data_IF_707998725640
#
_entry.id   IF_707998725640
#
_cell.length_a   1.000
_cell.length_b   1.000
_cell.length_c   1.000
_cell.angle_alpha   90.00
_cell.angle_beta   90.00
_cell.angle_gamma   90.00
#
_symmetry.space_group_name_H-M   'P 1'
#
loop_
_entity.id
_entity.type
_entity.pdbx_description
1 polymer ?
#
# COMPACT_ATOMS: atom_id res chain seq x y z
N UNK A 1 -13.81 -24.47 -2.52
CA UNK A 1 -14.84 -25.28 -2.05
C UNK A 1 -14.78 -26.17 -1.48
N UNK A 2 -13.75 -26.93 -1.23
CA UNK A 2 -13.68 -28.42 -0.24
C UNK A 2 -13.50 -27.78 1.46
N UNK A 3 -13.34 -26.63 1.47
CA UNK A 3 -12.98 -26.39 2.71
C UNK A 3 -14.19 -26.10 3.91
N UNK A 4 -15.60 -26.05 2.98
CA UNK A 4 -16.85 -26.02 3.88
C UNK A 4 -17.28 -26.91 4.45
N UNK A 5 -16.77 -28.44 3.86
CA UNK A 5 -17.16 -29.54 4.86
C UNK A 5 -16.64 -29.82 6.13
N UNK A 6 -15.34 -29.19 6.93
CA UNK A 6 -15.10 -28.90 7.97
C UNK A 6 -15.30 -27.52 8.41
N UNK A 7 -16.19 -26.63 8.01
CA UNK A 7 -16.77 -25.64 8.66
C UNK A 7 -17.59 -25.76 9.38
N UNK A 8 -17.19 -24.80 11.04
CA UNK A 8 -17.70 -25.62 12.08
C UNK A 8 -18.29 -23.64 12.61
N UNK A 9 -20.00 -23.37 12.18
CA UNK A 9 -20.96 -22.21 12.75
C UNK A 9 -19.96 -21.74 14.01
N UNK A 10 -19.87 -22.31 15.07
CA UNK A 10 -19.50 -22.13 16.46
C UNK A 10 -17.88 -21.53 16.54
N UNK A 11 -17.02 -21.85 15.44
CA UNK A 11 -15.84 -21.46 15.89
C UNK A 11 -15.86 -19.90 14.60
N UNK A 12 -16.56 -19.93 13.59
CA UNK A 12 -16.72 -18.81 13.16
C UNK A 12 -17.31 -17.59 14.37
N UNK A 13 -18.54 -17.66 14.72
CA UNK A 13 -19.11 -16.94 15.43
C UNK A 13 -18.50 -16.79 16.72
N UNK A 14 -17.88 -17.73 17.40
CA UNK A 14 -16.67 -17.23 18.80
C UNK A 14 -15.52 -16.00 17.82
N UNK A 15 -15.33 -16.34 16.65
CA UNK A 15 -14.32 -15.39 16.25
C UNK A 15 -14.74 -14.52 15.45
N UNK A 16 -16.29 -13.72 15.41
CA UNK A 16 -16.87 -12.40 14.50
C UNK A 16 -16.52 -11.15 15.00
N UNK A 17 -16.44 -11.10 16.11
CA UNK A 17 -15.57 -9.61 16.91
C UNK A 17 -15.17 -9.98 18.05
N UNK A 18 -14.06 -9.96 18.13
CA UNK A 18 -12.80 -10.45 19.33
C UNK A 18 -12.64 -9.24 19.73
N UNK A 19 -12.75 -7.98 19.52
CA UNK A 19 -12.68 -6.20 19.97
C UNK A 19 -13.36 -6.11 21.46
N UNK A 20 -14.31 -6.55 21.70
CA UNK A 20 -15.38 -6.07 22.53
C UNK A 20 -15.58 -4.70 22.37
N UNK A 21 -15.57 -4.35 21.49
CA UNK A 21 -16.32 -2.99 20.92
C UNK A 21 -17.56 -3.25 19.93
N UNK A 22 -18.05 -2.33 19.33
CA UNK A 22 -18.97 -2.60 18.35
C UNK A 22 -19.12 -2.78 17.15
N UNK A 23 -19.28 -4.06 16.27
CA UNK A 23 -19.15 -4.20 15.07
C UNK A 23 -18.47 -3.49 14.32
N UNK A 24 -19.22 -1.83 14.13
CA UNK A 24 -18.81 -1.22 13.16
C UNK A 24 -17.04 -0.52 13.18
N UNK A 25 -16.76 -0.66 14.87
CA UNK A 25 -15.36 -0.01 15.19
C UNK A 25 -14.85 -1.38 15.01
N UNK A 26 -14.97 -2.42 14.91
CA UNK A 26 -14.19 -3.42 14.13
C UNK A 26 -13.77 -3.71 12.68
N UNK A 27 -15.44 -3.60 12.04
CA UNK A 27 -15.30 -3.17 10.83
C UNK A 27 -14.18 -2.15 10.34
N UNK A 28 -13.97 -0.94 11.10
CA UNK A 28 -13.22 -0.09 11.18
C UNK A 28 -11.50 -0.31 11.09
N UNK A 29 -11.23 -0.78 12.15
CA UNK A 29 -9.99 -1.17 12.47
C UNK A 29 -9.46 -2.28 11.17
N UNK A 30 -10.28 -3.10 10.15
CA UNK A 30 -9.95 -3.75 9.31
C UNK A 30 -10.03 -3.58 7.92
N UNK A 31 -10.35 -2.12 8.13
CA UNK A 31 -10.45 -1.70 6.58
C UNK A 31 -8.96 -1.18 6.05
N UNK A 32 -8.03 -1.05 6.78
CA UNK A 32 -6.13 -1.39 6.33
C UNK A 32 -6.17 -2.03 5.33
N UNK A 33 -6.17 -3.21 5.79
CA UNK A 33 -5.97 -4.85 5.53
C UNK A 33 -6.98 -5.48 4.38
N UNK A 34 -8.04 -4.60 4.57
CA UNK A 34 -8.57 -4.73 3.46
C UNK A 34 -8.26 -4.56 2.30
N UNK A 35 -8.36 -3.14 2.01
CA UNK A 35 -7.52 -1.99 1.38
C UNK A 35 -6.74 -2.39 0.59
N UNK A 36 -5.68 -3.05 1.04
CA UNK A 36 -4.23 -3.08 1.45
C UNK A 36 -4.66 -5.14 -0.22
N UNK A 37 -5.22 -5.55 0.40
CA UNK A 37 -5.47 -6.66 -0.55
C UNK A 37 -6.60 -6.79 -1.93
N UNK A 38 -7.02 -4.95 -2.21
CA UNK A 38 -7.54 -4.82 -3.21
C UNK A 38 -6.55 -3.58 -4.18
N UNK A 39 -5.11 -3.77 -3.46
CA UNK A 39 -4.54 -2.47 -4.28
C UNK A 39 -4.03 -3.56 -5.37
N UNK A 40 -3.78 -2.87 -6.36
CA UNK A 40 -2.99 -3.35 -7.60
C UNK A 40 -4.42 -3.38 -8.92
N UNK A 41 -5.21 -2.77 -8.57
CA UNK A 41 -6.38 -2.74 -9.56
C UNK A 41 -5.67 -1.72 -10.74
N UNK A 42 -5.15 -0.81 -10.42
CA UNK A 42 -4.65 0.19 -11.14
C UNK A 42 -3.63 -0.45 -11.76
N UNK A 43 -3.07 -1.69 -11.78
CA UNK A 43 -2.13 -2.30 -12.62
C UNK A 43 -2.37 -2.48 -14.45
N UNK A 44 -4.19 -2.67 -14.40
CA UNK A 44 -4.35 -3.18 -15.44
C UNK A 44 -4.48 -1.64 -16.38
N UNK A 45 -4.56 -0.33 -15.95
CA UNK A 45 -4.40 0.69 -16.49
C UNK A 45 -2.90 1.23 -16.56
N UNK A 46 -2.03 0.83 -16.04
CA UNK A 46 -0.49 0.66 -16.66
C UNK A 46 -0.38 -0.33 -17.67
N UNK A 47 -0.99 -1.43 -18.16
CA UNK A 47 -0.63 -2.37 -18.97
C UNK A 47 -1.24 -1.76 -20.16
N UNK A 48 -2.21 -0.88 -19.96
CA UNK A 48 -2.99 0.13 -21.51
C UNK A 48 -2.51 -0.26 -23.17
N UNK A 49 -1.22 0.05 -22.43
CA UNK A 49 0.09 0.41 -24.12
C UNK A 49 -0.03 -1.14 -24.58
N UNK A 50 -0.18 -2.12 -23.99
CA UNK A 50 0.00 -3.68 -24.56
C UNK A 50 -1.03 -4.47 -24.51
N UNK A 51 -2.27 -4.15 -24.25
CA UNK A 51 -3.90 -4.59 -24.23
C UNK A 51 -5.09 -4.38 -25.67
N UNK A 52 -4.85 -5.10 -26.08
CA UNK A 52 -6.02 -5.22 -27.42
C UNK A 52 -6.84 -4.52 -26.93
N UNK A 53 -7.40 -3.39 -27.77
CA UNK A 53 -8.32 -2.84 -27.56
C UNK A 53 -8.98 -2.02 -26.22
N UNK A 54 -8.28 -1.51 -25.59
CA UNK A 54 -8.00 -0.95 -24.34
C UNK A 54 -9.00 -0.46 -23.76
N UNK A 55 -10.15 0.69 -24.56
CA UNK A 55 -11.56 1.46 -24.44
C UNK A 55 -12.56 0.41 -23.71
N UNK A 56 -12.11 -0.81 -23.91
CA UNK A 56 -13.10 -2.00 -23.76
C UNK A 56 -12.77 -2.76 -22.89
N UNK A 57 -11.36 -3.08 -23.36
CA UNK A 57 -10.90 -4.18 -22.04
C UNK A 57 -10.48 -4.29 -20.97
N UNK A 58 -9.80 -3.53 -20.63
CA UNK A 58 -9.08 -2.14 -19.41
C UNK A 58 -10.47 -2.72 -18.65
N UNK A 59 -11.76 -1.66 -18.43
CA UNK A 59 -12.56 -1.32 -17.26
C UNK A 59 -13.20 -2.58 -17.01
N UNK A 60 -13.64 -3.87 -18.66
CA UNK A 60 -14.34 -4.74 -17.61
C UNK A 60 -13.29 -5.62 -17.19
N UNK A 61 -12.02 -6.06 -17.52
CA UNK A 61 -10.50 -6.45 -16.60
C UNK A 61 -11.09 -6.00 -15.48
N UNK A 62 -10.71 -4.49 -14.96
CA UNK A 62 -10.67 -3.76 -13.59
C UNK A 62 -11.90 -4.43 -12.72
N UNK A 63 -13.34 -4.15 -13.51
CA UNK A 63 -14.21 -4.74 -12.67
C UNK A 63 -14.54 -6.05 -12.36
N UNK A 64 -14.60 -6.77 -13.50
CA UNK A 64 -14.88 -8.21 -13.33
C UNK A 64 -13.26 -8.94 -12.50
N UNK A 65 -12.25 -8.41 -12.59
CA UNK A 65 -11.25 -8.96 -11.65
C UNK A 65 -11.64 -8.59 -10.15
N UNK A 66 -11.98 -7.45 -9.82
CA UNK A 66 -12.56 -6.96 -8.27
C UNK A 66 -13.41 -7.65 -8.12
N UNK A 67 -14.38 -8.39 -8.47
CA UNK A 67 -15.84 -8.70 -8.27
C UNK A 67 -15.45 -10.44 -7.81
N UNK A 68 -14.27 -10.66 -8.64
CA UNK A 68 -14.00 -12.15 -8.76
C UNK A 68 -12.90 -12.42 -7.73
N UNK A 69 -12.03 -11.04 -7.49
CA UNK A 69 -11.05 -11.36 -6.36
C UNK A 69 -12.03 -11.01 -4.61
N UNK A 70 -12.89 -10.53 -4.94
CA UNK A 70 -13.78 -10.39 -4.01
C UNK A 70 -14.20 -11.44 -3.19
N UNK A 71 -15.32 -11.94 -4.33
CA UNK A 71 -15.58 -13.49 -3.78
C UNK A 71 -14.68 -14.60 -3.14
N UNK A 72 -14.08 -14.25 -4.33
CA UNK A 72 -12.55 -15.84 -3.90
C UNK A 72 -12.14 -15.07 -2.15
N UNK A 73 -12.03 -14.16 -1.70
CA UNK A 73 -11.64 -13.31 -0.55
C UNK A 73 -12.32 -13.57 0.73
N UNK A 74 -13.93 -13.19 0.30
CA UNK A 74 -14.82 -13.61 1.25
C UNK A 74 -15.27 -15.07 1.33
N UNK A 75 -15.20 -15.66 0.66
CA UNK A 75 -15.58 -16.95 0.40
C UNK A 75 -14.27 -17.95 1.17
N UNK A 76 -13.39 -17.59 0.97
CA UNK A 76 -11.64 -18.61 1.27
C UNK A 76 -11.83 -18.16 2.86
N UNK A 77 -11.50 -16.40 3.46
CA UNK A 77 -11.75 -16.14 4.54
C UNK A 77 -12.60 -16.54 5.58
N UNK A 78 -13.51 -16.96 4.72
CA UNK A 78 -14.67 -17.27 5.89
C UNK A 78 -14.78 -18.83 6.21
N UNK A 79 -14.05 -19.53 5.45
CA UNK A 79 -14.13 -21.06 5.60
C UNK A 79 -12.79 -21.24 6.33
N UNK A 80 -11.51 -20.14 6.24
CA UNK A 80 -10.87 -20.43 7.24
C UNK A 80 -11.32 -19.88 8.77
N UNK A 81 -11.86 -19.09 8.61
CA UNK A 81 -12.57 -18.63 10.15
C UNK A 81 -13.49 -19.78 11.01
N UNK A 82 -13.88 -20.64 9.92
CA UNK A 82 -14.65 -21.48 10.23
C UNK A 82 -14.04 -23.08 10.78
N UNK A 83 -12.84 -23.08 10.61
CA UNK A 83 -11.84 -24.20 10.77
C UNK A 83 -11.12 -23.91 11.73
N UNK A 84 -10.12 -22.79 11.82
CA UNK A 84 -9.13 -22.71 12.93
C UNK A 84 -10.14 -21.43 14.31
N UNK A 85 -9.95 -22.37 15.04
CA UNK A 85 -10.05 -20.78 16.33
C UNK A 85 -8.86 -19.82 16.42
N UNK A 86 -9.93 -18.12 17.04
CA UNK A 86 -9.24 -17.14 16.86
C UNK A 86 -8.04 -17.59 17.61
N UNK A 87 -7.49 -17.85 18.21
CA UNK A 87 -6.74 -18.07 19.16
C UNK A 87 -5.00 -18.61 18.48
N UNK A 88 -5.72 -19.41 17.86
CA UNK A 88 -4.54 -19.77 16.86
C UNK A 88 -4.04 -19.13 15.35
N UNK A 89 -5.44 -18.88 15.14
CA UNK A 89 -5.27 -17.86 14.08
C UNK A 89 -4.77 -16.48 13.88
N UNK A 90 -4.30 -15.99 14.78
CA UNK A 90 -3.54 -15.34 15.41
C UNK A 90 -2.25 -15.55 15.03
N UNK A 91 -1.91 -16.34 15.93
CA UNK A 91 -0.36 -17.00 15.95
C UNK A 91 0.27 -17.69 14.49
N UNK A 92 -0.83 -17.83 13.38
CA UNK A 92 -0.27 -18.33 12.53
C UNK A 92 0.13 -17.31 11.44
N UNK A 93 1.35 -17.78 10.67
CA UNK A 93 1.95 -17.32 9.70
C UNK A 93 1.19 -17.51 8.14
N UNK A 94 0.83 -18.55 8.51
CA UNK A 94 0.21 -19.48 7.09
C UNK A 94 -0.98 -19.70 6.90
N UNK A 95 -2.05 -19.45 7.87
CA UNK A 95 -3.39 -19.58 7.65
C UNK A 95 -4.07 -20.84 6.83
N UNK A 96 -3.51 -20.32 5.28
CA UNK A 96 -4.56 -21.40 4.63
C UNK A 96 -3.83 -23.15 4.70
N UNK A 97 -2.74 -22.87 4.64
CA UNK A 97 -1.48 -23.87 5.03
C UNK A 97 -1.71 -24.65 6.00
N UNK A 98 -2.20 -24.28 7.48
CA UNK A 98 -2.57 -24.99 8.35
C UNK A 98 -3.98 -25.35 8.46
N UNK A 99 -4.90 -24.43 7.66
CA UNK A 99 -6.30 -25.12 7.58
C UNK A 99 -6.74 -26.37 6.53
N UNK A 100 -5.69 -26.17 5.69
CA UNK A 100 -5.55 -27.57 4.83
C UNK A 100 -5.05 -28.48 5.36
N UNK A 101 -3.74 -28.38 6.70
CA UNK A 101 -3.37 -29.27 7.57
C UNK A 101 -4.29 -30.22 8.32
N UNK A 102 -5.01 -29.40 8.89
CA UNK A 102 -6.16 -29.95 10.00
C UNK A 102 -7.26 -30.72 8.88
N UNK A 103 -7.53 -30.08 7.82
CA UNK A 103 -8.50 -31.20 6.53
C UNK A 103 -8.04 -32.44 6.21
N UNK A 104 -6.70 -32.48 5.64
CA UNK A 104 -6.56 -33.64 4.66
C UNK A 104 -5.31 -33.35 5.18
N UNK A 105 -4.64 -33.48 6.49
CA UNK A 105 -3.17 -33.80 6.31
C UNK A 105 -2.19 -33.08 6.23
N UNK A 106 -0.73 -32.87 7.10
CA UNK A 106 0.08 -32.44 7.07
C UNK A 106 0.72 -31.89 5.45
N UNK A 107 1.36 -33.32 4.70
CA UNK A 107 1.76 -32.83 3.12
C UNK A 107 0.37 -32.52 2.39
N UNK A 108 -0.94 -32.11 2.77
CA UNK A 108 -1.59 -31.36 2.03
C UNK A 108 -1.21 -30.20 2.31
N UNK A 109 -1.02 -29.21 3.71
CA UNK A 109 -0.83 -28.13 4.03
C UNK A 109 0.31 -27.74 3.56
N UNK A 110 1.69 -28.76 2.97
CA UNK A 110 2.97 -28.45 2.97
C UNK A 110 2.77 -28.42 1.08
N UNK A 111 1.75 -29.09 0.50
CA UNK A 111 1.58 -28.52 -0.73
C UNK A 111 1.09 -27.06 -1.05
N UNK A 112 0.20 -26.99 -0.38
CA UNK A 112 -0.79 -25.54 -0.30
C UNK A 112 0.64 -24.67 -0.30
N UNK A 113 1.12 -24.83 0.95
CA UNK A 113 2.51 -23.60 0.80
C UNK A 113 3.25 -23.37 -0.14
N UNK A 114 3.48 -24.52 -0.81
CA UNK A 114 4.61 -24.17 -2.08
C UNK A 114 3.60 -23.32 -3.21
N UNK A 115 2.51 -24.03 -3.38
CA UNK A 115 1.77 -23.29 -4.34
C UNK A 115 1.77 -21.89 -4.11
N UNK A 116 1.35 -21.47 -2.64
CA UNK A 116 1.52 -20.12 -2.03
C UNK A 116 2.73 -19.63 -2.65
N UNK A 117 3.82 -19.32 -2.02
CA UNK A 117 5.13 -19.72 -2.81
C UNK A 117 5.47 -19.30 -3.78
N UNK A 118 4.99 -20.43 -4.86
CA UNK A 118 4.74 -19.81 -6.28
C UNK A 118 4.29 -18.93 -6.69
N UNK A 119 2.68 -19.01 -6.45
CA UNK A 119 1.50 -17.57 -6.50
C UNK A 119 2.54 -16.04 -6.14
N UNK A 120 3.21 -16.20 -4.67
CA UNK A 120 3.82 -15.07 -4.41
C UNK A 120 5.52 -15.17 -5.33
N UNK A 121 5.79 -15.58 -5.75
CA UNK A 121 6.87 -15.24 -6.93
C UNK A 121 6.29 -14.92 -8.29
N UNK A 122 4.68 -15.37 -9.03
CA UNK A 122 4.48 -15.11 -9.69
C UNK A 122 4.17 -13.66 -9.66
N UNK A 123 3.50 -13.27 -8.22
CA UNK A 123 3.14 -11.74 -7.86
C UNK A 123 4.38 -10.64 -8.58
N UNK A 124 5.25 -10.98 -7.39
CA UNK A 124 6.83 -10.15 -7.24
C UNK A 124 7.09 -10.45 -8.53
N UNK A 125 7.10 -10.63 -9.72
CA UNK A 125 7.69 -10.71 -11.41
C UNK A 125 6.65 -9.86 -11.71
N UNK A 126 5.36 -9.32 -11.99
CA UNK A 126 4.08 -8.79 -12.44
C UNK A 126 4.53 -7.24 -11.51
N UNK A 127 5.20 -6.95 -9.93
CA UNK A 127 4.90 -5.76 -9.62
C UNK A 127 6.37 -5.14 -10.39
N UNK A 128 7.22 -5.81 -10.63
CA UNK A 128 8.64 -5.34 -10.67
C UNK A 128 8.77 -4.97 -11.70
N UNK A 129 7.85 -5.91 -12.74
CA UNK A 129 7.75 -5.35 -14.73
C UNK A 129 6.65 -3.70 -14.94
N UNK A 130 5.70 -3.67 -13.56
CA UNK A 130 5.01 -2.68 -13.44
C UNK A 130 5.53 -1.45 -12.86
N UNK A 131 6.36 -1.55 -11.85
CA UNK A 131 7.09 -0.60 -11.50
C UNK A 131 8.17 -0.19 -12.42
N UNK A 132 9.08 -1.04 -12.87
CA UNK A 132 9.74 -0.72 -14.23
C UNK A 132 9.24 -0.08 -15.14
N UNK A 133 8.11 -0.32 -15.75
CA UNK A 133 7.30 0.58 -17.14
C UNK A 133 6.77 1.91 -16.46
N UNK A 134 6.20 2.29 -15.26
CA UNK A 134 6.17 3.20 -14.74
C UNK A 134 6.98 3.86 -14.63
N UNK A 135 8.25 4.07 -13.95
CA UNK A 135 9.28 4.53 -14.46
C UNK A 135 10.04 4.71 -15.40
N UNK A 136 10.22 4.28 -16.53
CA UNK A 136 10.36 4.71 -18.28
C UNK A 136 9.63 5.17 -18.16
N UNK A 137 8.31 5.50 -18.40
CA UNK A 137 6.82 6.17 -18.71
C UNK A 137 7.63 7.56 -17.86
N UNK A 138 7.49 7.38 -17.05
CA UNK A 138 8.11 8.86 -16.09
C UNK A 138 9.32 9.83 -16.66
N UNK A 139 9.85 8.92 -17.13
CA UNK A 139 11.37 8.92 -17.26
C UNK A 139 11.62 9.45 -18.87
N UNK A 140 10.50 9.01 -19.55
CA UNK A 140 10.20 9.02 -21.49
C UNK A 140 9.27 10.66 -21.14
N UNK A 141 9.02 10.80 -20.38
CA UNK A 141 7.81 12.06 -20.23
C UNK A 141 9.03 13.48 -19.60
N UNK A 142 10.04 12.33 -19.04
CA UNK A 142 11.46 13.68 -18.68
C UNK A 142 10.99 14.68 -17.51
N UNK A 143 9.67 13.22 -16.45
CA UNK A 143 9.82 13.39 -14.69
C UNK A 143 10.78 13.39 -13.84
N UNK A 144 11.32 11.34 -14.70
CA UNK A 144 12.30 10.81 -14.15
C UNK A 144 13.89 11.30 -14.59
N UNK A 145 15.00 10.69 -13.97
CA UNK A 145 16.26 10.56 -14.38
C UNK A 145 16.28 9.98 -15.73
N UNK A 146 17.31 10.42 -16.45
CA UNK A 146 17.45 9.34 -18.18
C UNK A 146 17.63 8.28 -18.02
N UNK A 147 18.48 8.24 -16.55
CA UNK A 147 18.98 6.34 -16.29
C UNK A 147 17.59 5.63 -16.20
N UNK A 148 16.01 5.73 -16.16
CA UNK A 148 15.26 5.05 -15.95
C UNK A 148 14.71 4.83 -17.27
N UNK A 149 15.35 5.63 -18.31
CA UNK A 149 14.24 5.42 -19.89
C UNK A 149 15.68 5.01 -20.82
N UNK A 150 16.45 4.22 -19.85
CA UNK A 150 18.01 3.83 -20.84
C UNK A 150 17.07 2.53 -20.98
N UNK A 151 16.85 1.67 -22.18
CA UNK A 151 16.58 0.31 -21.94
C UNK A 151 17.75 -0.31 -22.72
N UNK A 152 17.86 -2.00 -22.56
CA UNK A 152 18.38 -2.31 -22.79
C UNK A 152 18.11 -2.59 -24.74
N UNK A 153 19.13 -3.43 -25.01
CA UNK A 153 18.55 -4.00 -26.59
C UNK A 153 17.03 -5.19 -26.77
N UNK A 154 17.01 -5.47 -25.35
CA UNK A 154 15.42 -6.09 -25.64
C UNK A 154 13.84 -5.05 -25.25
N UNK A 155 14.33 -3.88 -25.44
CA UNK A 155 13.78 -3.04 -24.76
C UNK A 155 13.17 -3.35 -23.29
N UNK A 156 13.68 -3.39 -22.05
CA UNK A 156 13.51 -3.38 -20.77
C UNK A 156 14.78 -2.82 -20.17
N UNK A 157 14.24 -1.51 -19.14
CA UNK A 157 14.86 -0.50 -18.31
C UNK A 157 15.65 -1.05 -17.61
N UNK A 158 16.68 -2.17 -17.84
CA UNK A 158 17.38 -2.50 -16.85
C UNK A 158 18.07 -2.08 -15.41
N UNK A 159 18.94 -0.80 -16.11
CA UNK A 159 19.13 0.34 -14.96
C UNK A 159 18.02 1.06 -13.97
N UNK A 160 17.14 1.23 -14.18
CA UNK A 160 16.04 1.34 -13.45
C UNK A 160 15.44 0.16 -12.56
N UNK A 161 15.35 -0.50 -12.81
CA UNK A 161 14.93 -1.93 -12.05
C UNK A 161 15.75 -2.21 -10.98
N UNK A 162 17.20 -2.09 -11.92
CA UNK A 162 18.46 -2.53 -10.29
C UNK A 162 18.58 -1.59 -9.17
N UNK A 163 17.27 -0.15 -9.31
CA UNK A 163 17.76 0.43 -8.21
C UNK A 163 16.81 0.59 -7.69
N UNK A 164 15.44 -0.07 -8.13
CA UNK A 164 13.96 -0.16 -7.70
C UNK A 164 14.16 -1.41 -6.80
N UNK A 165 15.13 -2.29 -7.47
CA UNK A 165 15.68 -4.08 -6.89
C UNK A 165 16.23 -3.49 -5.00
N UNK A 166 17.35 -2.87 -5.32
CA UNK A 166 18.05 -2.39 -3.99
C UNK A 166 17.37 -1.35 -3.14
N UNK A 167 16.46 -0.64 -3.51
CA UNK A 167 15.82 0.42 -2.76
C UNK A 167 15.10 -0.70 -1.94
N UNK A 168 14.18 -1.96 -2.65
CA UNK A 168 12.90 -2.40 -2.21
C UNK A 168 13.67 -3.50 -1.14
N UNK A 169 14.99 -3.98 -1.21
CA UNK A 169 15.91 -4.56 -0.89
C UNK A 169 16.31 -4.24 0.94
N UNK A 170 16.72 -2.54 0.71
CA UNK A 170 17.03 -1.81 1.63
C UNK A 170 15.76 -1.68 2.74
N UNK A 171 14.74 -1.34 2.45
CA UNK A 171 13.48 -1.79 2.73
C UNK A 171 12.98 -2.78 3.27
N UNK A 172 13.43 -3.87 3.10
CA UNK A 172 13.14 -4.82 3.74
C UNK A 172 13.86 -5.18 5.20
N UNK A 173 15.07 -5.18 4.58
CA UNK A 173 16.59 -4.92 6.04
C UNK A 173 15.88 -4.08 6.83
N UNK A 174 15.31 -2.76 6.20
CA UNK A 174 14.84 -1.67 7.43
C UNK A 174 14.16 -1.51 8.34
N UNK A 175 13.01 -2.69 7.98
CA UNK A 175 11.98 -2.72 8.24
C UNK A 175 11.56 -4.52 9.25
N UNK A 176 12.94 -5.04 8.94
CA UNK A 176 13.10 -6.02 9.92
C UNK A 176 12.33 -5.82 11.62
N UNK A 177 11.47 -7.12 11.89
CA UNK A 177 10.51 -7.11 13.23
C UNK A 177 10.84 -8.62 13.55
N UNK A 178 10.69 -8.75 14.44
CA UNK A 178 10.37 -10.17 15.34
C UNK A 178 9.94 -11.00 14.68
N UNK A 179 8.51 -11.18 14.17
CA UNK A 179 8.08 -11.55 13.49
C UNK A 179 8.11 -11.14 11.94
N UNK A 180 8.04 -12.53 10.98
CA UNK A 180 7.49 -12.24 9.18
C UNK A 180 5.91 -11.19 9.74
N UNK A 181 4.54 -11.62 10.37
CA UNK A 181 3.54 -10.95 10.49
C UNK A 181 3.86 -9.79 10.39
N UNK A 182 4.17 -9.25 11.43
CA UNK A 182 4.94 -7.83 12.49
C UNK A 182 5.23 -7.51 11.04
N UNK A 183 6.41 -7.69 10.32
CA UNK A 183 6.75 -7.05 9.42
C UNK A 183 6.42 -6.79 8.03
N UNK A 184 5.39 -7.90 7.57
CA UNK A 184 4.54 -7.29 6.40
C UNK A 184 3.49 -6.68 7.21
N UNK A 185 2.62 -6.56 8.19
CA UNK A 185 1.97 -5.48 8.36
C UNK A 185 1.94 -4.37 8.53
N UNK A 186 3.55 -4.07 8.97
CA UNK A 186 4.09 -2.80 8.71
C UNK A 186 4.13 -2.50 7.56
N UNK A 187 4.43 -2.71 6.74
CA UNK A 187 4.84 -2.14 5.04
C UNK A 187 3.98 -2.40 4.62
N UNK A 188 2.55 -3.23 5.02
CA UNK A 188 1.30 -3.42 4.12
C UNK A 188 0.65 -1.96 4.27
N UNK A 189 0.64 -1.54 5.73
CA UNK A 189 -0.40 -0.62 6.21
C UNK A 189 0.86 0.96 5.85
N UNK A 190 1.91 0.61 5.48
CA UNK A 190 2.75 1.78 4.97
C UNK A 190 2.52 1.94 3.63
N UNK A 191 2.36 0.79 2.53
CA UNK A 191 2.27 0.62 1.50
C UNK A 191 0.20 1.13 0.99
N UNK A 192 -0.59 1.00 2.37
CA UNK A 192 -1.75 1.45 1.75
C UNK A 192 -1.79 3.34 1.79
N UNK A 193 -1.15 3.96 3.04
CA UNK A 193 -1.24 4.70 3.32
C UNK A 193 -0.45 5.96 2.53
N UNK A 194 0.73 5.22 1.09
CA UNK A 194 1.05 5.89 0.16
C UNK A 194 0.59 5.35 -1.11
N UNK A 195 -0.36 4.83 -0.87
CA UNK A 195 -1.37 4.95 -1.98
C UNK A 195 -2.79 5.62 -2.02
N UNK A 196 -2.94 5.72 -1.27
CA UNK A 196 -4.46 6.15 -0.74
C UNK A 196 -4.55 7.85 -1.06
N UNK A 197 -3.24 8.32 -1.50
CA UNK A 197 -2.88 9.82 -1.89
C UNK A 197 -3.05 9.96 -3.38
N UNK A 198 -2.18 8.65 -3.99
CA UNK A 198 -2.49 9.12 -5.66
C UNK A 198 -3.94 8.43 -5.61
N UNK A 199 -4.79 7.85 -4.76
CA UNK A 199 -6.33 7.58 -5.16
C UNK A 199 -7.07 8.86 -5.02
N UNK A 200 -6.83 9.54 -4.10
CA UNK A 200 -7.64 10.66 -4.13
C UNK A 200 -7.48 12.20 -4.84
N UNK A 201 -5.80 11.69 -5.69
CA UNK A 201 -5.86 12.69 -6.42
C UNK A 201 -6.76 12.15 -8.00
N UNK A 202 -6.84 11.12 -7.90
CA UNK A 202 -7.53 10.32 -9.16
C UNK A 202 -8.91 10.60 -9.06
N UNK A 203 -9.10 10.23 -8.09
CA UNK A 203 -10.51 10.75 -8.05
C UNK A 203 -10.86 12.91 -8.10
N UNK A 204 -9.94 13.66 -7.97
CA UNK A 204 -10.25 14.82 -8.31
C UNK A 204 -9.53 15.40 -9.87
N UNK A 205 -8.71 14.21 -10.38
CA UNK A 205 -8.14 14.56 -11.92
C UNK A 205 -9.52 13.60 -12.78
N UNK A 206 -9.68 13.04 -12.40
CA UNK A 206 -11.33 12.60 -13.21
C UNK A 206 -12.44 13.85 -13.17
N UNK A 207 -12.38 14.81 -12.33
CA UNK A 207 -12.95 16.00 -12.79
C UNK A 207 -12.77 17.08 -13.59
N UNK A 208 -10.72 17.32 -13.38
CA UNK A 208 -10.48 18.63 -14.25
C UNK A 208 -10.42 17.89 -15.55
N UNK A 209 -10.14 16.34 -16.07
CA UNK A 209 -9.71 16.24 -17.31
C UNK A 209 -11.08 15.69 -17.87
N UNK A 210 -12.16 15.33 -17.34
CA UNK A 210 -13.55 15.18 -17.48
C UNK A 210 -14.52 16.48 -17.95
N UNK A 211 -13.70 17.93 -17.31
CA UNK A 211 -14.89 19.04 -17.77
C UNK A 211 -15.59 19.06 -18.84
N UNK A 212 -14.49 18.90 -19.95
CA UNK A 212 -15.41 18.65 -21.08
C UNK A 212 -15.66 18.19 -22.20
N UNK A 213 -15.35 16.92 -21.55
CA UNK A 213 -15.76 15.51 -22.30
C UNK A 213 -17.52 14.84 -21.61
N UNK A 214 -17.39 15.46 -20.24
CA UNK A 214 -19.15 14.54 -19.67
C UNK A 214 -20.18 15.22 -19.81
N UNK A 215 -21.41 15.01 -19.67
CA UNK A 215 -22.94 15.71 -19.35
C UNK A 215 -22.89 16.06 -18.35
N UNK A 216 -23.47 16.78 -18.18
CA UNK A 216 -23.92 17.53 -16.34
C UNK A 216 -24.12 16.46 -15.35
N UNK A 217 -25.16 15.52 -16.18
CA UNK A 217 -25.51 13.87 -15.08
C UNK A 217 -23.84 13.46 -14.96
N UNK A 218 -23.17 13.16 -15.46
CA UNK A 218 -22.34 11.31 -16.16
C UNK A 218 -21.60 13.11 -14.56
N UNK A 219 -21.19 14.16 -15.49
CA UNK A 219 -20.01 14.59 -13.54
C UNK A 219 -21.01 14.90 -12.44
N UNK A 220 -22.22 14.79 -12.18
CA UNK A 220 -22.63 14.54 -11.02
C UNK A 220 -22.45 13.46 -10.47
N UNK A 221 -22.37 12.12 -11.35
CA UNK A 221 -22.27 10.66 -10.76
C UNK A 221 -20.44 10.57 -10.67
N UNK A 222 -19.82 10.80 -11.36
CA UNK A 222 -18.19 10.93 -10.79
C UNK A 222 -18.16 11.63 -9.97
N UNK A 223 -18.51 12.70 -9.29
CA UNK A 223 -17.98 13.63 -7.92
C UNK A 223 -18.79 12.99 -7.10
N UNK A 224 -19.90 12.22 -7.09
CA UNK A 224 -20.52 11.50 -6.11
C UNK A 224 -19.54 10.31 -5.53
N UNK A 225 -18.96 9.53 -6.29
CA UNK A 225 -18.21 8.06 -6.46
C UNK A 225 -16.55 9.32 -6.22
N UNK A 226 -16.30 10.10 -6.48
CA UNK A 226 -14.88 10.94 -6.06
C UNK A 226 -15.09 11.29 -4.65
N UNK A 227 -16.11 11.49 -4.46
CA UNK A 227 -16.09 12.38 -2.68
C UNK A 227 -16.17 10.42 -2.09
N UNK A 228 -17.73 9.54 -2.38
CA UNK A 228 -16.93 8.28 -1.35
C UNK A 228 -15.86 8.09 -1.43
N UNK A 229 -14.94 7.87 -2.75
CA UNK A 229 -13.64 7.23 -2.98
C UNK A 229 -12.63 8.15 -1.75
N UNK A 230 -12.78 9.70 -1.90
CA UNK A 230 -11.95 10.67 -1.12
C UNK A 230 -12.71 10.46 0.88
N UNK A 231 -13.91 9.88 0.97
CA UNK A 231 -14.18 9.87 2.19
C UNK A 231 -13.53 8.58 2.83
N UNK A 232 -13.58 7.62 1.85
CA UNK A 232 -13.14 5.46 2.65
C UNK A 232 -11.60 6.06 2.34
N UNK A 233 -11.18 6.69 1.64
CA UNK A 233 -9.22 6.89 2.05
C UNK A 233 -8.77 7.55 3.32
N UNK A 234 -9.64 8.91 3.43
CA UNK A 234 -9.52 9.69 4.48
C UNK A 234 -9.93 8.67 6.17
N UNK A 235 -11.31 7.92 5.72
CA UNK A 235 -11.53 6.85 6.80
C UNK A 235 -10.35 5.80 7.06
N UNK A 236 -9.72 5.05 6.26
CA UNK A 236 -8.68 4.35 6.21
C UNK A 236 -7.30 4.93 6.68
N UNK A 237 -6.89 6.31 6.38
CA UNK A 237 -5.90 6.73 6.80
C UNK A 237 -6.23 6.96 8.20
N UNK A 238 -7.29 7.50 8.71
CA UNK A 238 -7.34 7.75 10.30
C UNK A 238 -7.42 6.38 11.32
N UNK A 239 -7.96 5.36 10.19
CA UNK A 239 -7.23 3.33 10.93
C UNK A 239 -6.27 3.30 11.06
N UNK A 240 -5.73 4.21 10.32
CA UNK A 240 -3.69 3.42 10.50
C UNK A 240 -2.83 3.64 11.85
N UNK A 241 -2.13 2.75 12.02
CA UNK A 241 -1.26 3.25 12.84
C UNK A 241 -0.56 5.15 12.66
N UNK A 242 -1.07 5.62 13.66
CA UNK A 242 -0.58 6.93 14.02
C UNK A 242 1.07 7.38 13.80
N UNK A 243 1.93 6.37 14.25
CA UNK A 243 3.74 6.68 14.09
C UNK A 243 3.58 6.34 12.36
N UNK A 244 3.01 5.08 12.08
CA UNK A 244 3.20 5.06 10.41
C UNK A 244 2.49 5.89 9.41
N UNK A 245 1.71 6.61 9.83
CA UNK A 245 1.02 7.68 9.06
C UNK A 245 1.77 8.86 9.15
N UNK A 246 2.33 9.23 10.16
CA UNK A 246 3.37 10.63 10.26
C UNK A 246 4.33 10.19 9.44
N UNK A 247 5.06 9.15 9.76
CA UNK A 247 6.32 8.80 8.26
C UNK A 247 5.82 8.40 7.01
N UNK A 248 4.97 8.25 6.69
CA UNK A 248 4.05 8.25 5.17
C UNK A 248 3.79 9.50 5.04
N UNK A 249 3.48 10.18 5.64
CA UNK A 249 2.95 11.78 5.01
C UNK A 249 4.01 12.62 5.33
N UNK A 250 5.00 12.46 5.80
CA UNK A 250 6.33 13.07 5.52
C UNK A 250 7.27 12.93 4.41
N UNK A 251 7.15 11.48 4.00
CA UNK A 251 7.58 10.81 2.99
C UNK A 251 6.64 11.37 1.72
N UNK A 252 5.56 11.03 1.58
CA UNK A 252 4.86 11.95 0.52
C UNK A 252 4.65 13.41 0.53
N UNK A 253 5.20 13.89 1.62
CA UNK A 253 5.73 15.72 1.00
C UNK A 253 6.72 15.77 0.69
N UNK A 254 7.83 14.93 0.80
CA UNK A 254 9.12 14.93 0.53
C UNK A 254 8.72 14.42 -1.03
N UNK A 255 7.91 13.26 -1.47
CA UNK A 255 7.52 13.38 -3.25
C UNK A 255 7.31 14.42 -3.76
N UNK A 256 6.71 15.93 -3.14
CA UNK A 256 5.79 16.74 -4.02
C UNK A 256 7.36 17.99 -4.31
N UNK A 257 8.36 17.86 -3.46
CA UNK A 257 9.38 18.90 -3.64
C UNK A 257 10.14 17.84 -4.79
N UNK A 258 10.19 16.50 -4.95
CA UNK A 258 10.91 15.95 -5.88
C UNK A 258 10.29 15.73 -7.07
N UNK A 259 9.13 15.79 -7.17
CA UNK A 259 7.65 16.61 -8.25
C UNK A 259 8.21 18.44 -8.69
N UNK A 260 8.52 19.22 -8.07
CA UNK A 260 8.43 20.28 -8.13
C UNK A 260 9.89 20.24 -9.26
N UNK A 261 10.92 19.68 -8.27
CA UNK A 261 12.37 19.22 -9.26
C UNK A 261 12.08 18.54 -10.47
N UNK A 262 11.49 17.95 -10.69
CA UNK A 262 11.09 16.92 -11.55
C UNK A 262 10.21 17.84 -13.14
N UNK A 263 9.43 18.56 -12.72
CA UNK A 263 8.53 19.63 -13.52
C UNK A 263 9.69 20.43 -14.18
N UNK A 264 10.69 21.10 -13.04
CA UNK A 264 11.02 21.95 -13.28
C UNK A 264 12.56 21.91 -14.49
N UNK A 265 12.99 20.44 -14.40
CA UNK A 265 13.47 19.82 -15.26
C UNK A 265 13.10 19.62 -16.66
N UNK A 266 11.60 19.01 -16.54
CA UNK A 266 11.09 19.02 -17.83
C UNK A 266 10.80 20.59 -18.76
N UNK A 267 10.34 21.49 -18.04
CA UNK A 267 10.12 22.31 -18.63
C UNK A 267 11.29 23.53 -18.85
N UNK A 268 13.16 22.71 -18.08
CA UNK A 268 14.36 23.27 -18.80
C UNK A 268 14.23 22.61 -20.32
N UNK A 269 13.91 21.15 -20.52
CA UNK A 269 13.95 20.47 -22.01
C UNK A 269 13.32 21.05 -22.72
N UNK A 270 11.86 21.40 -22.52
CA UNK A 270 10.73 21.78 -23.32
C UNK A 270 11.21 23.39 -23.75
N UNK A 271 11.77 24.21 -23.14
CA UNK A 271 12.26 25.38 -23.09
C UNK A 271 13.60 25.76 -23.72
N UNK A 272 14.16 24.41 -24.38
CA UNK A 272 15.36 24.63 -25.37
C UNK A 272 15.03 24.42 -27.30
N UNK A 273 13.19 23.83 -26.97
CA UNK A 273 12.91 24.35 -28.25
C UNK A 273 11.63 25.27 -28.73
N UNK A 274 11.25 26.05 -27.98
CA UNK A 274 10.68 27.31 -27.78
C UNK A 274 10.43 28.27 -26.68
N UNK A 275 9.91 29.23 -27.11
CA UNK A 275 9.95 30.69 -26.10
C UNK A 275 8.98 30.55 -25.14
N UNK A 276 8.94 30.14 -24.12
CA UNK A 276 7.53 30.30 -23.59
C UNK A 276 7.67 31.70 -22.48
N UNK A 277 6.48 32.04 -22.01
CA UNK A 277 6.44 33.58 -21.97
C UNK A 277 6.05 34.04 -20.45
N UNK A 278 6.19 33.07 -19.58
CA UNK A 278 6.11 33.10 -17.88
C UNK A 278 6.99 32.48 -17.27
N UNK A 279 8.42 32.84 -17.36
CA UNK A 279 9.23 32.54 -16.28
C UNK A 279 8.98 32.49 -14.86
N UNK A 280 8.58 31.83 -13.92
CA UNK A 280 8.90 32.12 -12.55
C UNK A 280 10.07 32.28 -12.02
N UNK A 281 10.95 33.54 -11.56
CA UNK A 281 11.67 33.91 -11.41
C UNK A 281 12.69 32.98 -10.56
N UNK A 282 13.86 32.35 -10.81
CA UNK A 282 14.41 30.69 -10.10
C UNK A 282 14.54 30.86 -8.61
N UNK A 283 14.88 32.17 -7.98
CA UNK A 283 14.85 32.66 -6.53
C UNK A 283 13.70 32.03 -5.82
N UNK A 284 12.47 32.29 -6.61
CA UNK A 284 11.07 32.03 -6.17
C UNK A 284 10.97 30.47 -5.99
N UNK A 285 11.24 29.58 -6.93
CA UNK A 285 11.62 28.17 -6.65
C UNK A 285 12.43 27.47 -5.66
N UNK A 286 13.57 27.81 -5.58
CA UNK A 286 14.35 27.49 -4.94
C UNK A 286 13.98 28.03 -3.48
N UNK A 287 13.48 29.18 -3.14
CA UNK A 287 12.99 29.66 -1.75
C UNK A 287 11.84 28.54 -1.17
N UNK A 288 11.10 27.84 -1.92
CA UNK A 288 10.00 27.30 -2.24
C UNK A 288 10.47 26.09 -1.21
N UNK A 289 11.46 25.50 -2.46
CA UNK A 289 12.08 24.36 -1.84
C UNK A 289 12.83 24.23 -0.63
N UNK A 290 13.51 25.64 -0.40
CA UNK A 290 14.05 25.14 1.04
C UNK A 290 13.15 25.83 2.39
N UNK A 291 12.01 25.97 2.18
CA UNK A 291 11.03 26.59 3.04
C UNK A 291 10.36 24.88 3.16
N UNK A 292 10.20 24.45 1.78
CA UNK A 292 9.46 22.97 2.29
C UNK A 292 10.62 22.08 2.85
N UNK A 293 11.73 22.12 2.68
CA UNK A 293 12.88 21.06 3.46
C UNK A 293 13.24 21.54 4.80
N UNK A 294 12.87 22.86 5.07
CA UNK A 294 12.91 23.41 6.05
C UNK A 294 11.76 22.96 7.10
N UNK A 295 10.72 23.07 6.44
CA UNK A 295 9.20 22.56 7.27
C UNK A 295 9.50 20.78 7.59
N UNK A 296 9.77 20.00 6.76
CA UNK A 296 10.51 18.30 6.40
C UNK A 296 11.07 17.78 7.71
N UNK A 297 12.04 18.85 7.60
CA UNK A 297 13.33 18.86 9.07
C UNK A 297 12.87 18.89 10.06
N UNK A 298 12.04 20.33 10.39
CA UNK A 298 11.50 20.94 11.15
C UNK A 298 10.24 19.51 12.23
N UNK A 299 9.54 19.00 11.03
CA UNK A 299 8.50 18.00 11.56
C UNK A 299 9.27 16.71 11.36
N UNK A 300 9.93 16.29 11.19
CA UNK A 300 10.81 14.77 11.49
C UNK A 300 11.82 14.87 12.76
N UNK A 301 12.32 16.20 12.98
CA UNK A 301 12.90 16.55 14.17
C UNK A 301 11.90 16.49 15.49
N UNK A 302 10.25 17.40 15.19
CA UNK A 302 9.32 17.29 16.17
C UNK A 302 8.59 16.11 16.64
N UNK A 303 8.64 14.95 15.69
CA UNK A 303 8.29 13.94 15.70
C UNK A 303 9.27 13.26 16.31
N UNK A 304 10.49 12.63 16.18
CA UNK A 304 11.78 12.34 16.44
C UNK A 304 11.96 12.84 18.27
N UNK A 305 11.58 13.70 18.61
CA UNK A 305 11.59 14.20 20.30
C UNK A 305 10.42 13.70 21.02
N UNK A 306 9.04 13.91 20.34
CA UNK A 306 8.28 13.11 20.74
C UNK A 306 8.14 11.52 21.38
N UNK A 307 8.90 11.14 20.46
CA UNK A 307 9.32 9.67 20.37
C UNK A 307 10.12 8.98 21.32
N UNK A 308 11.04 10.24 21.23
CA UNK A 308 12.27 10.12 23.20
C UNK A 308 11.42 10.73 24.21
N UNK A 309 10.54 11.86 23.97
CA UNK A 309 9.64 12.27 25.53
C UNK A 309 8.65 11.04 25.74
N UNK A 310 8.19 9.84 25.17
CA UNK A 310 7.30 8.80 25.56
C UNK A 310 8.41 8.07 26.18
N UNK A 311 9.37 7.21 25.75
CA UNK A 311 10.58 6.71 26.61
C UNK A 311 10.99 6.65 27.87
N UNK A 312 11.18 7.92 28.56
CA UNK A 312 11.13 8.07 29.85
C UNK A 312 10.16 7.47 31.18
N UNK A 313 8.99 7.22 30.75
CA UNK A 313 8.38 6.87 31.72
C UNK A 313 7.84 5.00 32.06
N UNK A 314 8.67 4.41 31.21
CA UNK A 314 8.77 2.65 31.25
C UNK A 314 9.78 2.18 31.92
N UNK A 315 10.47 3.19 32.79
CA UNK A 315 11.34 2.41 33.72
C UNK A 315 11.73 2.97 35.08
N UNK A 316 10.53 2.40 35.60
CA UNK A 316 10.28 2.38 36.98
C UNK A 316 9.10 1.96 37.83
N UNK A 317 8.50 0.95 37.57
CA UNK A 317 8.05 0.06 38.70
C UNK A 317 7.50 -0.70 38.61
N UNK A 318 9.09 -1.99 38.53
CA UNK A 318 8.54 -3.19 38.65
C UNK A 318 8.97 -3.24 40.71
N UNK A 319 8.11 -3.64 41.51
CA UNK A 319 8.74 -4.12 43.00
C UNK A 319 9.50 -5.20 42.78
N UNK A 320 10.56 -5.43 43.47
CA UNK A 320 11.67 -6.50 43.89
C UNK A 320 10.80 -7.10 44.48
N UNK A 321 11.00 -8.45 44.23
CA UNK A 321 10.30 -9.86 45.20
C UNK A 321 11.63 -10.11 46.16
N UNK A 322 12.01 -9.76 47.20
CA UNK A 322 12.40 -10.02 47.72
C UNK A 322 12.58 -11.41 48.35
N UNK A 323 13.06 -12.30 47.86
CA UNK A 323 13.45 -13.66 48.10
C UNK A 323 14.18 -13.79 49.92
N UNK A 324 13.12 -13.33 50.79
CA UNK A 324 13.93 -13.61 52.48
C UNK A 324 13.22 -15.44 53.02
N UNK A 325 14.32 -16.05 53.04
CA UNK A 325 14.65 -17.18 53.09
C UNK A 325 13.80 -16.94 54.88
N UNK A 326 13.13 -17.41 55.43
CA UNK A 326 13.63 -17.85 56.84
C UNK A 326 12.14 -19.14 57.33
N UNK A 327 13.00 -19.96 58.07
CA UNK A 327 12.33 -21.21 58.63
C UNK A 327 10.78 -20.90 59.73
N UNK A 328 10.32 -21.60 59.26
CA UNK A 328 8.85 -22.17 60.66
C UNK A 328 7.96 -23.14 60.05
#
# INVERSE_FOLDING_TARGET
LLGWFWFHPSTYMGGWNVTGKSDLTAIGMTLNFTLWAFIGVESASVSTAVVKNPTRNVPIATVTGVIIAAVCYILSSSVIMGIIPNKELISSSAPFSQAVSIALGQTAGDVVAICAAIGCLGSLGGWTLLVGQTAQAAANDGLFGKMFACETKKGVPATGLAIVACIMTAQVLGTMSPTASEQFGKIASIAVIMTLLPYIYSAVAIKIIGREKMSAKQGIFYTVIGLIAAFYSMAAMVGSDPAQTRWALMFVIFTVILYELSENRQLEMEGKNEKITCVVPTYVRHLTLLVTIAALVLTFWISFKDEHDLKPHIKGHFPAVEHSDTLG
#
